data_IF_426844119022
#
_entry.id   IF_426844119022
#
_cell.length_a   1.000
_cell.length_b   1.000
_cell.length_c   1.000
_cell.angle_alpha   90.00
_cell.angle_beta   90.00
_cell.angle_gamma   90.00
#
_symmetry.space_group_name_H-M   'P 1'
#
loop_
_entity.id
_entity.type
_entity.pdbx_description
1 polymer ?
#
# COMPACT_ATOMS: atom_id res chain seq x y z
N UNK A 1 29.64 -3.64 22.56
CA UNK A 1 29.35 -3.51 20.71
C UNK A 1 28.98 -2.32 20.94
N UNK A 2 28.86 -1.39 20.03
CA UNK A 2 27.97 -0.19 20.29
C UNK A 2 27.15 -0.11 18.61
N UNK A 3 25.96 0.62 18.99
CA UNK A 3 24.98 0.82 17.91
C UNK A 3 25.62 0.92 16.82
N UNK A 4 26.68 1.54 15.89
CA UNK A 4 27.07 2.04 14.59
C UNK A 4 27.73 0.52 14.14
N UNK A 5 28.19 -0.14 15.04
CA UNK A 5 28.76 -1.86 14.59
C UNK A 5 27.63 -2.84 14.34
N UNK A 6 26.18 -2.37 15.07
CA UNK A 6 25.38 -2.93 14.48
C UNK A 6 24.50 -2.92 13.54
N UNK A 7 24.52 -1.81 13.21
CA UNK A 7 24.21 -0.57 11.93
C UNK A 7 25.13 -1.51 11.30
N UNK A 8 25.97 -1.72 10.88
CA UNK A 8 27.11 -2.16 10.08
C UNK A 8 26.87 -3.54 9.91
N UNK A 9 26.97 -4.37 10.57
CA UNK A 9 26.33 -5.52 10.49
C UNK A 9 24.74 -5.90 10.15
N UNK A 10 23.84 -4.85 10.29
CA UNK A 10 22.86 -5.09 9.42
C UNK A 10 23.33 -4.51 8.06
N UNK A 11 23.58 -3.67 7.76
CA UNK A 11 23.99 -3.33 5.85
C UNK A 11 24.89 -4.95 5.33
N UNK A 12 25.69 -5.31 6.08
CA UNK A 12 26.44 -7.11 5.65
C UNK A 12 25.04 -7.70 5.40
N UNK A 13 24.49 -7.82 6.38
CA UNK A 13 23.38 -8.51 6.40
C UNK A 13 22.54 -8.35 5.00
N UNK A 14 22.11 -7.13 4.99
CA UNK A 14 21.22 -7.04 3.25
C UNK A 14 21.78 -6.67 2.36
N UNK A 15 23.49 -7.03 1.97
CA UNK A 15 24.09 -6.53 1.13
C UNK A 15 24.05 -8.40 1.19
N UNK A 16 24.12 -9.41 1.64
CA UNK A 16 23.90 -10.29 1.26
C UNK A 16 22.21 -11.22 1.19
N UNK A 17 21.64 -10.51 1.10
CA UNK A 17 19.96 -10.37 1.01
C UNK A 17 19.80 -11.28 2.56
N UNK A 18 19.79 -11.46 3.28
CA UNK A 18 19.75 -11.76 4.97
C UNK A 18 18.79 -10.67 5.41
N UNK A 19 17.56 -10.36 5.07
CA UNK A 19 16.48 -9.22 6.00
C UNK A 19 16.31 -9.54 7.26
N UNK A 20 16.16 -10.65 7.54
CA UNK A 20 16.03 -11.27 8.96
C UNK A 20 17.23 -10.51 9.82
N UNK A 21 18.35 -11.24 9.61
CA UNK A 21 19.61 -10.96 10.44
C UNK A 21 19.58 -9.25 10.67
N UNK A 22 19.46 -8.64 9.70
CA UNK A 22 19.23 -7.58 9.24
C UNK A 22 18.33 -7.03 10.34
N UNK A 23 17.44 -7.15 10.37
CA UNK A 23 16.42 -6.93 11.11
C UNK A 23 16.82 -6.65 12.76
N UNK A 24 17.03 -8.40 12.96
CA UNK A 24 17.80 -8.09 14.33
C UNK A 24 18.98 -7.52 14.83
N UNK A 25 19.80 -7.04 13.55
CA UNK A 25 21.10 -6.23 13.88
C UNK A 25 20.43 -4.48 14.28
N UNK A 26 19.45 -4.51 13.83
CA UNK A 26 18.54 -2.82 14.03
C UNK A 26 18.21 -3.12 15.37
N UNK A 27 17.72 -4.20 15.74
CA UNK A 27 17.37 -4.50 17.23
C UNK A 27 18.21 -3.83 17.81
N UNK A 28 19.20 -4.85 18.41
CA UNK A 28 20.52 -4.41 18.84
C UNK A 28 21.20 -3.37 18.96
N UNK A 29 21.08 -2.65 18.01
CA UNK A 29 21.71 -1.03 17.38
C UNK A 29 20.77 -0.12 18.23
N UNK A 30 19.52 -0.56 18.74
CA UNK A 30 18.28 0.40 19.09
C UNK A 30 18.83 0.23 20.72
N UNK A 31 19.19 -1.13 21.26
CA UNK A 31 19.03 -1.02 22.57
C UNK A 31 20.19 -0.85 22.98
N UNK A 32 21.31 -0.57 22.15
CA UNK A 32 22.83 0.17 23.04
C UNK A 32 22.69 1.04 22.43
N UNK A 33 21.61 1.67 22.01
CA UNK A 33 21.36 3.27 21.90
C UNK A 33 20.06 3.54 21.49
N UNK A 34 19.43 3.88 22.45
CA UNK A 34 17.95 3.73 22.34
C UNK A 34 17.40 5.31 22.34
N UNK A 35 18.43 6.51 22.12
CA UNK A 35 17.36 7.73 21.77
C UNK A 35 18.41 8.11 20.61
N UNK A 36 18.82 7.60 19.55
CA UNK A 36 19.83 7.22 18.22
C UNK A 36 18.50 7.29 16.85
N UNK A 37 17.63 8.06 16.90
CA UNK A 37 16.48 8.58 15.79
C UNK A 37 17.05 7.68 14.44
N UNK A 38 18.19 8.05 14.24
CA UNK A 38 18.67 7.44 12.92
C UNK A 38 18.35 5.58 12.46
N UNK A 39 19.18 5.08 14.01
CA UNK A 39 18.85 3.46 14.10
C UNK A 39 17.23 2.78 13.67
N UNK A 40 15.92 3.73 14.66
CA UNK A 40 14.61 3.71 14.41
C UNK A 40 14.57 3.65 12.93
N UNK A 41 15.03 4.91 11.86
CA UNK A 41 14.60 5.02 10.71
C UNK A 41 15.53 3.85 10.03
N UNK A 42 16.46 3.83 10.08
CA UNK A 42 17.09 2.77 9.35
C UNK A 42 16.52 1.33 9.51
N UNK A 43 16.61 0.83 10.54
CA UNK A 43 15.66 0.00 10.91
C UNK A 43 14.19 -0.27 10.25
N UNK A 44 13.22 0.87 9.78
CA UNK A 44 12.00 0.95 9.90
C UNK A 44 12.09 0.18 8.20
N UNK A 45 13.06 0.87 7.52
CA UNK A 45 13.44 0.68 6.21
C UNK A 45 13.08 -0.72 6.24
N UNK A 46 14.48 -1.74 6.32
CA UNK A 46 14.55 -2.69 6.67
C UNK A 46 13.33 -3.90 6.87
N UNK A 47 12.85 -3.24 7.74
CA UNK A 47 11.51 -4.22 8.35
C UNK A 47 10.56 -4.39 7.54
N UNK A 48 10.25 -3.10 6.92
CA UNK A 48 9.29 -2.96 5.79
C UNK A 48 9.35 -3.29 4.28
N UNK A 49 10.92 -3.64 4.16
CA UNK A 49 11.31 -4.68 3.30
C UNK A 49 10.81 -6.07 3.74
N UNK A 50 11.39 -6.70 4.81
CA UNK A 50 11.62 -8.10 5.60
C UNK A 50 9.58 -8.26 5.77
N UNK A 51 8.60 -7.18 5.31
CA UNK A 51 7.71 -7.82 5.72
C UNK A 51 7.07 -7.26 6.87
N UNK A 52 7.50 -7.50 7.66
CA UNK A 52 7.21 -7.08 9.28
C UNK A 52 6.85 -5.76 9.61
N UNK A 53 5.81 -5.19 9.22
CA UNK A 53 4.95 -3.51 8.76
C UNK A 53 4.25 -3.39 9.88
N UNK A 54 4.21 -3.98 10.76
CA UNK A 54 3.44 -3.24 11.81
C UNK A 54 5.00 -2.69 12.92
N UNK A 55 5.81 -3.62 12.87
CA UNK A 55 6.92 -3.12 13.65
C UNK A 55 8.10 -2.23 13.00
N UNK A 56 7.98 -2.03 11.65
CA UNK A 56 8.68 -1.31 11.09
C UNK A 56 7.40 0.42 10.97
N UNK A 57 6.60 0.30 11.27
CA UNK A 57 5.82 1.22 11.60
C UNK A 57 6.10 1.59 13.23
N UNK A 58 6.40 0.89 14.11
CA UNK A 58 6.87 1.73 15.31
C UNK A 58 8.00 2.00 15.58
N UNK A 59 9.01 1.59 14.90
CA UNK A 59 10.20 2.27 14.26
C UNK A 59 9.98 3.27 13.76
N UNK A 60 9.09 3.55 12.51
CA UNK A 60 9.10 4.94 12.27
C UNK A 60 8.86 5.86 12.94
N UNK A 61 7.53 5.25 13.60
CA UNK A 61 6.95 6.56 14.96
C UNK A 61 8.13 6.42 15.81
N UNK A 62 8.60 5.93 16.35
CA UNK A 62 10.17 6.11 17.24
C UNK A 62 10.99 6.93 16.91
N UNK A 63 11.17 6.88 15.49
CA UNK A 63 12.55 8.23 14.49
C UNK A 63 11.66 9.53 14.52
N UNK A 64 10.28 9.47 14.87
CA UNK A 64 9.89 10.70 14.68
C UNK A 64 9.83 11.35 16.09
N UNK A 65 9.06 11.02 16.95
CA UNK A 65 9.21 11.42 18.34
C UNK A 65 10.41 11.14 18.46
N UNK A 66 12.19 10.83 18.54
CA UNK A 66 12.92 11.63 18.76
C UNK A 66 13.35 12.74 18.38
N UNK A 67 13.40 12.82 16.81
CA UNK A 67 13.96 14.00 16.23
C UNK A 67 12.81 14.15 15.39
N UNK A 68 11.62 15.31 15.83
CA UNK A 68 10.30 15.51 15.45
C UNK A 68 11.05 16.99 14.00
N UNK A 69 10.22 16.93 13.01
CA UNK A 69 10.26 17.73 11.85
C UNK A 69 11.87 17.51 10.83
N UNK A 70 12.44 16.35 10.97
CA UNK A 70 13.16 15.56 10.53
C UNK A 70 12.12 14.98 8.86
N UNK A 71 12.44 15.66 7.53
CA UNK A 71 11.30 15.56 6.63
C UNK A 71 11.33 13.52 5.94
N UNK A 72 12.94 13.14 6.49
CA UNK A 72 12.69 12.00 6.20
C UNK A 72 12.40 10.72 6.92
N UNK A 73 12.19 11.19 8.15
CA UNK A 73 11.12 10.12 8.94
C UNK A 73 9.81 10.10 8.98
N UNK A 74 9.25 11.45 9.00
CA UNK A 74 7.91 12.16 8.79
C UNK A 74 7.45 10.78 7.27
N UNK A 75 8.28 11.25 6.60
CA UNK A 75 7.93 10.55 4.80
C UNK A 75 7.85 9.23 5.15
N UNK A 76 9.32 8.43 6.09
CA UNK A 76 8.95 6.89 5.98
C UNK A 76 7.67 6.59 7.18
N UNK A 77 7.32 7.75 8.08
CA UNK A 77 6.47 7.37 8.85
C UNK A 77 4.84 7.27 8.37
N UNK A 78 4.44 8.41 7.13
CA UNK A 78 3.63 8.75 6.28
C UNK A 78 3.21 7.38 5.12
N UNK A 79 4.52 7.07 4.46
CA UNK A 79 4.47 5.90 3.94
C UNK A 79 4.23 4.23 4.22
N UNK A 80 4.79 4.15 5.24
CA UNK A 80 4.36 3.03 6.42
C UNK A 80 2.77 3.09 6.38
N UNK A 81 2.34 3.95 7.08
CA UNK A 81 0.90 4.50 7.42
C UNK A 81 -0.07 4.10 6.19
N UNK A 82 0.43 4.35 4.85
CA UNK A 82 -0.45 4.44 3.30
C UNK A 82 -0.04 2.84 3.09
N UNK A 83 1.22 2.11 3.55
CA UNK A 83 1.20 0.45 3.14
C UNK A 83 0.42 0.06 4.68
N UNK A 84 0.06 0.36 5.28
CA UNK A 84 -1.16 -0.53 6.64
C UNK A 84 -2.44 -0.16 6.22
N UNK A 85 -2.68 0.95 5.15
CA UNK A 85 -4.36 0.99 5.01
C UNK A 85 -4.18 0.61 3.57
N UNK A 86 -3.51 0.04 3.00
CA UNK A 86 -3.56 -0.96 1.86
C UNK A 86 -4.08 -1.89 2.42
N UNK A 87 -2.72 -2.38 2.98
CA UNK A 87 -2.94 -4.20 3.94
C UNK A 87 -4.61 -4.47 4.66
N UNK A 88 -5.06 -3.48 5.52
CA UNK A 88 -6.33 -3.21 6.05
C UNK A 88 -7.59 -3.14 4.83
N UNK A 89 -7.32 -2.53 4.04
CA UNK A 89 -8.57 -2.69 2.93
C UNK A 89 -7.98 -3.86 1.97
N UNK A 90 -7.49 -4.55 2.03
CA UNK A 90 -6.71 -5.76 1.25
C UNK A 90 -7.52 -6.67 1.96
N UNK A 91 -7.89 -7.08 3.24
CA UNK A 91 -8.71 -7.81 4.30
C UNK A 91 -10.07 -7.64 4.22
N UNK A 92 -10.51 -6.20 3.92
CA UNK A 92 -11.62 -5.95 3.33
C UNK A 92 -12.10 -6.36 2.01
N UNK A 93 -11.73 -6.42 1.35
CA UNK A 93 -11.91 -6.62 0.28
C UNK A 93 -11.68 -8.23 -0.07
N UNK A 94 -11.02 -8.95 0.53
CA UNK A 94 -10.59 -10.57 0.80
C UNK A 94 -12.00 -10.56 1.58
N UNK A 95 -12.25 -10.41 2.59
CA UNK A 95 -13.49 -10.80 3.31
C UNK A 95 -14.95 -11.33 2.45
N UNK A 96 -15.77 -12.13 3.23
CA UNK A 96 -16.94 -12.91 2.82
C UNK A 96 -17.90 -12.53 3.86
N UNK A 97 -19.03 -11.85 3.32
CA UNK A 97 -19.48 -10.80 2.19
C UNK A 97 -17.95 -9.71 2.06
N UNK A 98 -17.33 -9.18 0.92
CA UNK A 98 -16.41 -7.94 0.81
C UNK A 98 -16.91 -6.95 1.20
N UNK A 99 -16.66 -6.34 2.86
CA UNK A 99 -16.72 -4.40 2.94
C UNK A 99 -16.27 -3.78 1.73
N UNK A 100 -16.62 -3.48 0.52
CA UNK A 100 -15.89 -2.49 -0.18
C UNK A 100 -16.19 -0.83 0.33
N UNK A 101 -16.97 -0.50 0.88
CA UNK A 101 -17.16 0.85 1.18
C UNK A 101 -15.79 1.27 1.84
N UNK A 102 -15.50 0.75 3.31
CA UNK A 102 -14.36 0.48 4.28
C UNK A 102 -13.51 0.90 3.53
N UNK A 103 -13.25 -0.15 2.50
CA UNK A 103 -12.01 -0.47 1.93
C UNK A 103 -11.71 0.39 1.18
N UNK A 104 -12.42 1.03 0.46
CA UNK A 104 -12.42 2.39 -0.12
C UNK A 104 -12.38 3.68 0.59
N UNK A 105 -12.36 4.07 1.66
CA UNK A 105 -12.30 4.77 2.67
C UNK A 105 -10.43 4.87 3.23
N UNK A 106 -10.03 3.59 3.47
CA UNK A 106 -9.12 3.31 3.68
C UNK A 106 -7.89 3.59 2.28
N UNK A 107 -8.41 3.16 1.37
CA UNK A 107 -7.41 3.26 -0.35
C UNK A 107 -7.35 4.94 -0.21
N UNK A 108 -8.48 5.41 -0.05
CA UNK A 108 -8.49 7.17 -0.40
C UNK A 108 -7.01 7.57 1.05
N UNK A 109 -7.21 7.50 1.58
CA UNK A 109 -6.42 7.64 3.27
C UNK A 109 -4.95 7.50 2.61
N UNK A 110 -4.54 6.16 1.69
CA UNK A 110 -3.64 5.75 1.66
C UNK A 110 -2.75 6.47 0.54
N UNK A 111 -4.00 7.09 -0.31
CA UNK A 111 -3.59 7.71 -1.46
C UNK A 111 -3.04 9.25 -1.33
N UNK A 112 -3.28 9.66 -0.10
CA UNK A 112 -3.90 10.85 0.71
C UNK A 112 -2.71 10.90 1.47
N UNK A 113 -1.73 9.72 2.05
CA UNK A 113 -0.49 9.73 2.58
C UNK A 113 0.43 9.83 1.71
N UNK A 114 0.47 8.65 0.67
CA UNK A 114 1.40 8.44 -0.44
C UNK A 114 0.85 8.31 -1.68
N UNK A 115 0.77 9.42 -2.26
CA UNK A 115 0.21 9.63 -3.93
C UNK A 115 0.79 8.81 -4.34
N UNK A 116 1.89 8.30 -4.49
CA UNK A 116 2.46 7.45 -5.22
C UNK A 116 2.33 5.77 -5.52
N UNK A 117 1.55 5.71 -4.44
CA UNK A 117 1.00 4.14 -4.06
C UNK A 117 0.29 3.37 -5.10
N UNK A 118 0.91 3.12 -6.18
CA UNK A 118 -0.14 2.48 -7.26
C UNK A 118 -0.91 1.38 -6.90
N UNK A 119 -0.67 0.77 -5.94
CA UNK A 119 -1.62 -0.63 -5.37
C UNK A 119 -2.62 0.17 -4.72
N UNK A 120 -3.05 1.46 -4.22
CA UNK A 120 -3.50 1.97 -3.52
C UNK A 120 -4.83 2.58 -5.01
N UNK A 121 -4.22 2.37 -5.72
CA UNK A 121 -5.36 2.81 -6.94
C UNK A 121 -5.46 1.48 -7.89
N UNK A 122 -4.63 0.70 -7.51
CA UNK A 122 -5.12 -0.43 -8.58
C UNK A 122 -6.59 -1.33 -7.75
N UNK A 123 -6.45 -1.53 -6.28
CA UNK A 123 -7.34 -1.99 -5.06
C UNK A 123 -8.48 -0.93 -4.84
N UNK A 124 -8.43 0.22 -5.75
CA UNK A 124 -9.61 1.37 -5.53
C UNK A 124 -10.44 1.30 -6.97
N UNK A 125 -9.66 0.85 -7.78
CA UNK A 125 -10.10 -0.13 -9.30
C UNK A 125 -10.82 -1.10 -9.25
N UNK A 126 -10.69 -1.96 -8.44
CA UNK A 126 -11.04 -3.14 -7.83
C UNK A 126 -12.63 -2.91 -6.97
N UNK A 127 -12.55 -2.27 -6.00
CA UNK A 127 -13.46 -2.05 -5.06
C UNK A 127 -14.52 -1.41 -5.80
N UNK A 128 -14.33 -0.42 -6.93
CA UNK A 128 -15.45 0.28 -7.84
C UNK A 128 -16.23 -0.87 -8.66
N UNK A 129 -15.23 -2.16 -8.96
CA UNK A 129 -15.72 -2.55 -10.08
C UNK A 129 -16.38 -3.94 -8.91
N UNK A 130 -16.53 -4.12 -7.76
CA UNK A 130 -17.07 -5.23 -7.20
C UNK A 130 -18.71 -4.32 -6.71
N UNK A 131 -18.84 -2.90 -6.75
CA UNK A 131 -19.94 -2.26 -6.51
C UNK A 131 -20.98 -1.56 -7.74
N UNK A 132 -19.92 -2.29 -8.93
CA UNK A 132 -20.14 -2.04 -10.47
C UNK A 132 -20.65 -0.63 -11.03
N UNK A 133 -19.97 0.34 -9.87
CA UNK A 133 -19.06 1.35 -10.44
C UNK A 133 -18.17 1.90 -11.77
N UNK A 134 -18.27 1.01 -12.88
CA UNK A 134 -17.45 0.72 -13.96
C UNK A 134 -16.33 2.15 -14.56
N UNK A 135 -16.84 3.16 -14.33
CA UNK A 135 -16.71 4.46 -14.77
C UNK A 135 -15.47 4.48 -13.73
N UNK A 136 -15.62 4.71 -12.40
CA UNK A 136 -14.49 4.92 -11.79
C UNK A 136 -13.51 3.86 -11.25
N UNK A 137 -13.55 2.86 -11.60
CA UNK A 137 -13.16 1.96 -11.51
C UNK A 137 -12.18 1.89 -12.58
N UNK A 138 -12.34 2.46 -13.82
CA UNK A 138 -11.50 2.51 -15.31
C UNK A 138 -10.60 3.82 -14.95
N UNK A 139 -11.50 4.77 -14.33
CA UNK A 139 -10.51 5.95 -14.04
C UNK A 139 -9.05 5.44 -12.99
N UNK A 140 -9.65 4.66 -11.98
CA UNK A 140 -8.59 4.43 -10.85
C UNK A 140 -7.75 3.85 -11.53
N UNK A 141 -7.88 2.64 -12.70
CA UNK A 141 -6.96 1.57 -12.78
C UNK A 141 -5.76 2.31 -13.94
N UNK A 142 -6.76 3.53 -14.65
CA UNK A 142 -6.06 4.12 -15.55
C UNK A 142 -4.18 4.72 -14.65
N UNK A 143 -5.03 5.64 -13.36
CA UNK A 143 -4.16 5.77 -12.79
C UNK A 143 -3.07 5.64 -12.02
N UNK A 144 -3.51 4.57 -11.87
CA UNK A 144 -2.44 3.34 -11.49
C UNK A 144 -1.44 2.37 -12.63
N UNK A 145 -1.80 3.06 -13.68
CA UNK A 145 -1.20 2.70 -15.04
C UNK A 145 0.34 4.12 -14.76
N UNK A 146 -0.78 5.17 -14.72
CA UNK A 146 0.32 6.12 -14.96
C UNK A 146 1.63 6.46 -14.01
N UNK A 147 1.26 5.54 -12.31
CA UNK A 147 2.30 5.36 -11.78
C UNK A 147 2.60 4.06 -11.73
N UNK A 148 2.50 3.45 -12.16
CA UNK A 148 3.03 1.97 -12.94
C UNK A 148 2.82 1.62 -14.02
N UNK A 149 3.23 1.78 -15.28
CA UNK A 149 3.26 1.60 -16.53
C UNK A 149 3.44 -0.05 -17.02
N UNK A 150 3.92 -0.23 -15.85
CA UNK A 150 4.47 -2.25 -16.22
C UNK A 150 3.22 -2.66 -15.29
N UNK A 151 2.30 -2.38 -14.72
CA UNK A 151 1.43 -2.88 -13.82
C UNK A 151 0.57 -3.71 -14.20
N UNK A 152 0.62 -5.57 -14.30
CA UNK A 152 0.34 -5.91 -15.68
C UNK A 152 -1.50 -6.78 -15.22
N UNK A 153 -1.44 -6.40 -13.60
CA UNK A 153 -2.86 -7.04 -13.13
C UNK A 153 -3.78 -5.48 -13.44
N UNK A 154 -3.02 -4.46 -13.08
CA UNK A 154 -4.30 -3.02 -13.39
C UNK A 154 -4.62 -2.77 -15.34
N UNK A 155 -3.36 -3.51 -15.77
CA UNK A 155 -3.80 -3.46 -16.83
C UNK A 155 -4.78 -4.73 -17.95
N UNK A 156 -4.54 -5.54 -17.60
CA UNK A 156 -5.67 -7.18 -17.15
C UNK A 156 -7.29 -6.51 -16.90
N UNK A 157 -7.28 -6.15 -15.63
CA UNK A 157 -8.63 -5.98 -14.90
C UNK A 157 -8.93 -4.39 -15.65
N UNK A 158 -8.60 -3.85 -16.34
CA UNK A 158 -8.74 -2.50 -17.02
C UNK A 158 -9.60 -2.94 -18.35
N UNK A 159 -9.30 -4.01 -19.27
CA UNK A 159 -9.74 -4.84 -19.68
C UNK A 159 -11.19 -5.43 -19.64
N UNK A 160 -10.79 -6.17 -18.68
CA UNK A 160 -12.49 -6.82 -17.75
C UNK A 160 -13.27 -5.62 -17.90
N UNK A 161 -13.15 -4.68 -17.08
CA UNK A 161 -13.94 -3.52 -16.55
C UNK A 161 -14.48 -2.74 -17.58
N UNK A 162 -13.58 -2.35 -18.95
CA UNK A 162 -14.04 -1.47 -19.60
C UNK A 162 -15.22 -2.93 -21.15
N UNK A 163 -15.08 -4.30 -20.19
CA UNK A 163 -15.75 -5.06 -21.26
C UNK A 163 -17.33 -5.35 -20.82
N UNK A 164 -17.09 -5.69 -19.18
CA UNK A 164 -18.64 -5.02 -18.51
C UNK A 164 -19.25 -4.42 -18.46
N UNK A 165 -18.32 -3.03 -18.67
CA UNK A 165 -19.43 -1.78 -18.46
C UNK A 165 -19.97 -1.71 -19.95
N UNK A 166 -19.31 -2.31 -21.00
CA UNK A 166 -20.00 -2.40 -22.45
C UNK A 166 -20.79 -3.22 -22.32
N UNK A 167 -21.22 -4.45 -21.69
CA UNK A 167 -22.25 -5.27 -21.85
C UNK A 167 -23.65 -4.99 -20.92
N UNK A 168 -23.05 -4.28 -20.08
CA UNK A 168 -24.42 -3.57 -18.95
C UNK A 168 -25.00 -2.53 -19.94
N UNK A 169 -24.28 -2.10 -20.41
CA UNK A 169 -24.30 -1.05 -21.11
C UNK A 169 -25.48 -1.63 -22.47
N UNK A 170 -24.95 -2.31 -23.30
CA UNK A 170 -25.63 -2.91 -24.38
C UNK A 170 -26.95 -3.75 -23.60
N UNK A 171 -27.10 -4.29 -21.79
CA UNK A 171 -28.20 -4.59 -21.35
C UNK A 171 -29.26 -3.45 -21.26
N UNK A 172 -28.76 -2.21 -21.10
CA UNK A 172 -29.30 -1.66 -20.12
C UNK A 172 -30.47 -0.52 -21.59
N UNK A 173 -29.73 -0.63 -22.94
CA UNK A 173 -30.39 0.11 -24.24
C UNK A 173 -30.47 -0.60 -24.79
N UNK A 174 -30.62 -2.10 -24.39
CA UNK A 174 -31.11 -3.51 -25.59
C UNK A 174 -33.06 -2.70 -26.34
N UNK A 175 -33.21 -2.56 -27.21
CA UNK A 175 -34.24 -2.15 -28.03
C UNK A 175 -35.66 -3.12 -27.54
N UNK A 176 -35.18 -4.30 -27.62
CA UNK A 176 -36.09 -5.65 -27.46
C UNK A 176 -36.78 -5.56 -25.77
N UNK A 177 -36.47 -4.71 -25.10
CA UNK A 177 -36.79 -4.78 -23.84
C UNK A 177 -37.80 -3.69 -23.54
N UNK A 178 -38.01 -2.87 -23.96
CA UNK A 178 -39.03 -1.92 -23.98
C UNK A 178 -40.24 -1.83 -24.65
N UNK A 179 -40.06 -3.36 -25.56
CA UNK A 179 -41.66 -3.43 -25.78
C UNK A 179 -42.52 -4.83 -25.52
N UNK A 180 -42.27 -4.91 -23.76
CA UNK A 180 -42.87 -5.98 -23.37
C UNK A 180 -43.55 -5.25 -22.11
N UNK A 181 -43.55 -4.29 -21.87
CA UNK A 181 -44.35 -3.67 -20.95
C UNK A 181 -45.63 -2.34 -21.52
N UNK A 182 -46.17 -2.41 -22.36
CA UNK A 182 -46.99 -1.60 -23.34
C UNK A 182 -48.37 -2.71 -23.62
#
# INVERSE_FOLDING_TARGET
MNGESCVQQAYESILRGDFEAAAEWFERAVEAEPDNPSYYYKGSITLARSGKLPLALDYAKRAVELAPGEPAYELQLRMLRSRLRIAEARELLSANPPRTEPAIGLLKEAFRLDPLAADARLLLGIAYRMRGEYGRSIEALREALQLNPQYEEARRLLREVRSERRRTLKQLYDPINHKRDR
#
